data_IF_729681752886
#
_entry.id   IF_729681752886
#
_cell.length_a   1.000
_cell.length_b   1.000
_cell.length_c   1.000
_cell.angle_alpha   90.00
_cell.angle_beta   90.00
_cell.angle_gamma   90.00
#
_symmetry.space_group_name_H-M   'P 1'
#
loop_
_entity.id
_entity.type
_entity.pdbx_description
1 polymer ?
#
# COMPACT_ATOMS: atom_id res chain seq x y z
N UNK A 1 -15.53 2.44 -2.82
CA UNK A 1 -16.98 2.10 -3.51
C UNK A 1 -17.07 0.99 -4.60
N UNK A 2 -15.43 0.84 -5.11
CA UNK A 2 -15.81 0.21 -6.08
C UNK A 2 -14.94 -1.23 -6.11
N UNK A 3 -13.96 -1.60 -5.09
CA UNK A 3 -13.60 -2.92 -4.65
C UNK A 3 -14.16 -3.91 -4.47
N UNK A 4 -15.44 -4.19 -3.69
CA UNK A 4 -16.27 -4.89 -3.81
C UNK A 4 -16.92 -5.63 -4.84
N UNK A 5 -17.14 -4.94 -6.18
CA UNK A 5 -17.28 -5.39 -7.58
C UNK A 5 -15.96 -6.47 -8.18
N UNK A 6 -14.68 -6.05 -7.74
CA UNK A 6 -13.47 -6.41 -8.40
C UNK A 6 -13.67 -8.28 -8.55
N UNK A 7 -14.35 -8.92 -7.27
CA UNK A 7 -14.56 -10.31 -7.06
C UNK A 7 -15.35 -10.88 -8.10
N UNK A 8 -15.95 -9.98 -8.27
CA UNK A 8 -17.62 -10.54 -9.22
C UNK A 8 -16.90 -10.41 -10.77
N UNK A 9 -16.05 -9.26 -11.12
CA UNK A 9 -15.28 -8.67 -12.33
C UNK A 9 -14.45 -9.67 -12.79
N UNK A 10 -13.83 -10.13 -11.64
CA UNK A 10 -12.71 -11.22 -11.62
C UNK A 10 -13.03 -12.40 -12.24
N UNK A 11 -14.20 -13.29 -11.82
CA UNK A 11 -15.07 -14.50 -11.39
C UNK A 11 -15.30 -14.64 -13.58
N UNK A 12 -15.85 -13.48 -13.80
CA UNK A 12 -16.75 -12.70 -15.03
C UNK A 12 -15.47 -13.17 -16.07
N UNK A 13 -14.40 -12.51 -15.87
CA UNK A 13 -12.97 -12.66 -16.37
C UNK A 13 -12.65 -14.16 -16.63
N UNK A 14 -12.33 -14.45 -16.08
CA UNK A 14 -11.76 -15.85 -15.48
C UNK A 14 -13.06 -17.08 -16.22
N UNK A 15 -14.75 -17.00 -16.46
CA UNK A 15 -15.58 -17.51 -17.45
C UNK A 15 -15.51 -17.29 -18.74
N UNK A 16 -14.61 -16.19 -19.04
CA UNK A 16 -14.88 -15.80 -20.63
C UNK A 16 -13.55 -16.00 -20.72
N UNK A 17 -12.41 -16.09 -20.14
CA UNK A 17 -10.83 -16.74 -20.29
C UNK A 17 -10.57 -15.24 -21.18
N UNK A 18 -10.44 -14.02 -20.20
CA UNK A 18 -10.15 -12.64 -20.68
C UNK A 18 -9.21 -12.53 -19.64
N UNK A 19 -8.35 -11.91 -20.41
CA UNK A 19 -7.09 -11.29 -18.90
C UNK A 19 -7.78 -10.27 -18.10
N UNK A 20 -6.78 -9.96 -16.87
CA UNK A 20 -7.46 -8.64 -16.12
C UNK A 20 -6.47 -7.69 -15.72
N UNK A 21 -6.78 -6.44 -15.77
CA UNK A 21 -5.72 -5.55 -14.85
C UNK A 21 -6.41 -4.99 -14.01
N UNK A 22 -5.79 -4.98 -12.73
CA UNK A 22 -6.80 -4.49 -11.21
C UNK A 22 -5.65 -3.42 -10.82
N UNK A 23 -6.25 -2.01 -10.70
CA UNK A 23 -5.75 -0.83 -10.24
C UNK A 23 -6.42 -0.43 -8.98
N UNK A 24 -7.38 -1.26 -8.45
CA UNK A 24 -8.28 -1.52 -7.23
C UNK A 24 -7.72 -1.22 -6.25
N UNK A 25 -7.41 -0.22 -4.97
CA UNK A 25 -7.05 -0.72 -4.06
C UNK A 25 -8.18 -0.82 -2.67
N UNK A 26 -8.05 -0.93 -1.39
CA UNK A 26 -8.96 -1.19 -0.43
C UNK A 26 -9.68 -2.61 -0.06
N UNK A 27 -9.44 -3.41 -0.79
CA UNK A 27 -9.89 -5.04 -0.95
C UNK A 27 -9.69 -5.72 0.63
N UNK A 28 -10.64 -6.08 0.94
CA UNK A 28 -10.76 -7.25 1.78
C UNK A 28 -9.76 -8.27 1.72
N UNK A 29 -9.49 -9.09 2.93
CA UNK A 29 -8.95 -10.40 2.85
C UNK A 29 -9.53 -11.32 1.91
N UNK A 30 -10.81 -11.22 2.30
CA UNK A 30 -12.24 -11.80 1.63
C UNK A 30 -11.95 -11.37 0.08
N UNK A 31 -11.86 -10.33 -0.12
CA UNK A 31 -11.99 -10.08 -1.77
C UNK A 31 -10.51 -10.42 -2.67
N UNK A 32 -9.47 -10.49 -1.29
CA UNK A 32 -8.49 -10.70 -2.11
C UNK A 32 -8.09 -12.28 -2.05
N UNK A 33 -8.92 -12.96 -1.46
CA UNK A 33 -8.65 -14.19 -1.61
C UNK A 33 -9.23 -14.54 -2.70
N UNK A 34 -10.74 -14.41 -3.23
CA UNK A 34 -11.38 -14.70 -4.14
C UNK A 34 -10.66 -13.49 -5.82
N UNK A 35 -10.53 -12.77 -5.58
CA UNK A 35 -9.49 -12.28 -6.81
C UNK A 35 -8.40 -13.62 -7.33
N UNK A 36 -7.68 -13.77 -6.08
CA UNK A 36 -6.04 -14.82 -5.95
C UNK A 36 -6.79 -16.02 -6.80
N UNK A 37 -7.48 -16.75 -6.25
CA UNK A 37 -8.65 -18.15 -6.83
C UNK A 37 -8.27 -18.35 -8.56
N UNK A 38 -8.88 -16.77 -9.17
CA UNK A 38 -8.83 -17.13 -10.63
C UNK A 38 -7.50 -16.90 -11.05
N UNK A 39 -6.53 -16.52 -10.50
CA UNK A 39 -5.01 -16.64 -10.83
C UNK A 39 -4.82 -17.37 -11.95
N UNK A 40 -5.09 -18.55 -11.55
CA UNK A 40 -5.20 -20.24 -12.43
C UNK A 40 -5.56 -20.15 -13.54
N UNK A 41 -6.46 -20.02 -14.00
CA UNK A 41 -7.52 -19.49 -14.99
C UNK A 41 -7.40 -18.51 -16.11
N UNK A 42 -6.87 -17.23 -15.78
CA UNK A 42 -6.68 -16.25 -16.75
C UNK A 42 -5.30 -15.45 -15.52
N UNK A 43 -4.17 -15.09 -16.85
CA UNK A 43 -3.55 -13.81 -16.21
C UNK A 43 -4.00 -12.25 -15.77
N UNK A 44 -3.73 -12.57 -14.44
CA UNK A 44 -4.34 -11.03 -13.98
C UNK A 44 -3.01 -10.30 -13.68
N UNK A 45 -3.15 -8.83 -14.12
CA UNK A 45 -1.90 -7.77 -13.75
C UNK A 45 -2.61 -7.29 -12.20
N UNK A 46 -2.42 -7.02 -10.99
CA UNK A 46 -2.84 -6.30 -10.08
C UNK A 46 -1.95 -5.53 -9.31
N UNK A 47 -1.79 -4.42 -9.43
CA UNK A 47 -0.98 -3.18 -8.77
C UNK A 47 -1.85 -2.39 -8.30
N UNK A 48 -1.24 -1.58 -7.14
CA UNK A 48 -1.93 -0.77 -6.17
C UNK A 48 -1.27 1.05 -7.18
N UNK A 49 -0.45 0.76 -7.73
CA UNK A 49 0.12 1.49 -8.98
C UNK A 49 0.29 1.33 -10.25
N UNK A 50 0.13 1.97 -11.00
CA UNK A 50 0.78 1.98 -12.38
C UNK A 50 1.94 2.90 -12.99
N UNK A 51 2.18 4.22 -12.48
CA UNK A 51 2.68 5.23 -12.43
C UNK A 51 4.72 4.13 -13.15
N UNK A 52 5.08 4.23 -13.81
CA UNK A 52 6.44 4.35 -13.78
C UNK A 52 7.41 4.94 -12.84
N UNK A 53 6.91 6.27 -12.52
CA UNK A 53 8.07 6.95 -11.21
C UNK A 53 7.65 6.28 -9.85
N UNK A 54 6.40 5.49 -9.89
CA UNK A 54 5.80 5.73 -8.10
C UNK A 54 6.70 4.14 -7.91
N UNK A 55 6.47 3.42 -9.43
CA UNK A 55 7.10 1.96 -9.05
C UNK A 55 9.10 2.08 -8.91
N UNK A 56 9.10 3.08 -9.46
CA UNK A 56 10.86 3.22 -9.32
C UNK A 56 10.63 3.74 -7.59
N UNK A 57 9.99 5.07 -7.84
CA UNK A 57 10.18 5.08 -6.03
C UNK A 57 10.22 3.83 -5.01
N UNK A 58 8.87 3.27 -5.25
CA UNK A 58 9.34 1.56 -4.65
C UNK A 58 10.12 0.70 -4.57
N UNK A 59 11.35 0.45 -5.99
CA UNK A 59 12.17 0.04 -5.66
C UNK A 59 13.43 0.46 -5.25
N UNK A 60 13.47 2.38 -5.46
CA UNK A 60 14.67 2.66 -4.52
C UNK A 60 14.31 2.87 -3.12
N UNK A 61 12.78 3.21 -2.35
CA UNK A 61 12.81 3.25 -1.16
C UNK A 61 13.49 1.70 -0.76
N UNK A 62 13.12 0.38 -1.27
CA UNK A 62 13.68 -1.23 -0.65
C UNK A 62 14.85 -1.11 -0.88
N UNK A 63 15.93 -0.76 -2.03
CA UNK A 63 17.31 -0.38 -1.51
C UNK A 63 17.82 0.34 -1.14
N UNK A 64 17.27 1.48 -0.40
CA UNK A 64 17.52 2.72 0.52
C UNK A 64 17.75 2.05 1.90
N UNK A 65 16.04 0.85 1.86
CA UNK A 65 16.06 0.66 3.50
C UNK A 65 17.29 -1.19 3.71
N UNK A 66 17.01 -1.30 2.47
CA UNK A 66 18.81 -2.24 2.92
C UNK A 66 19.73 -1.56 2.63
N UNK A 67 20.05 -1.10 2.17
CA UNK A 67 21.73 -0.71 2.69
C UNK A 67 22.04 0.52 4.17
N UNK A 68 20.44 1.16 4.16
CA UNK A 68 20.95 1.92 5.67
C UNK A 68 20.40 0.84 6.67
N UNK A 69 19.90 -0.03 6.42
CA UNK A 69 20.08 -1.23 7.98
C UNK A 69 18.86 -0.66 8.55
N UNK A 70 19.13 -1.07 9.62
CA UNK A 70 18.26 -0.86 10.91
C UNK A 70 18.65 0.04 11.99
N UNK A 71 19.64 1.08 11.81
CA UNK A 71 20.28 2.21 12.82
C UNK A 71 19.62 3.37 12.18
N UNK A 72 18.69 3.37 11.06
CA UNK A 72 17.73 4.45 10.75
C UNK A 72 16.33 4.77 11.02
N UNK A 73 15.55 5.79 11.25
CA UNK A 73 14.14 5.44 11.70
C UNK A 73 13.21 5.78 10.62
N UNK A 74 12.57 4.85 10.40
CA UNK A 74 11.47 5.18 8.88
C UNK A 74 10.46 5.49 8.82
N UNK A 75 9.74 6.99 8.19
CA UNK A 75 8.80 7.52 8.63
C UNK A 75 8.42 7.45 7.47
N UNK A 76 6.42 7.22 6.60
CA UNK A 76 5.56 7.78 5.61
C UNK A 76 5.32 8.90 5.81
N UNK A 77 4.64 9.68 5.19
CA UNK A 77 3.96 10.65 5.38
C UNK A 77 4.01 10.52 3.69
N UNK A 78 2.06 11.10 4.18
CA UNK A 78 1.20 11.46 2.28
C UNK A 78 0.58 12.32 3.19
N UNK A 79 0.37 13.05 1.75
CA UNK A 79 -0.83 13.58 1.76
C UNK A 79 -1.49 14.40 0.86
N UNK A 80 -3.02 14.23 0.19
CA UNK A 80 -3.65 13.73 -0.46
C UNK A 80 -4.81 14.63 -0.07
N UNK A 81 -5.76 15.33 -1.42
CA UNK A 81 -7.02 16.58 -1.25
C UNK A 81 -7.96 15.67 -0.26
N UNK A 82 -8.84 16.82 0.53
CA UNK A 82 -9.58 16.88 1.42
C UNK A 82 -10.90 15.55 1.13
N UNK A 83 -10.94 15.41 -0.36
CA UNK A 83 -12.30 13.99 -0.34
C UNK A 83 -11.58 12.91 -0.94
N UNK A 84 -10.35 12.45 0.12
CA UNK A 84 -9.63 11.15 -0.17
C UNK A 84 -9.85 10.41 1.37
N UNK A 85 -10.84 9.23 0.87
CA UNK A 85 -11.82 8.72 1.70
C UNK A 85 -10.74 7.29 2.96
N UNK A 86 -9.71 7.11 1.83
CA UNK A 86 -8.99 5.91 2.94
C UNK A 86 -7.63 6.44 3.37
N UNK A 87 -7.07 6.37 4.36
CA UNK A 87 -5.88 6.51 4.87
C UNK A 87 -5.03 5.61 5.74
N UNK A 88 -4.26 5.18 5.57
CA UNK A 88 -3.07 5.74 4.30
C UNK A 88 -3.42 5.60 2.99
N UNK A 89 -3.48 5.77 2.00
CA UNK A 89 -3.12 5.89 0.73
C UNK A 89 -2.59 4.39 0.49
N UNK A 90 -3.04 4.07 -1.00
CA UNK A 90 -2.57 2.61 -1.42
C UNK A 90 -1.21 2.75 -1.46
N UNK A 91 -0.43 3.54 -1.98
CA UNK A 91 0.89 4.28 -2.39
C UNK A 91 1.46 3.85 -0.95
N UNK A 92 1.11 4.97 0.06
CA UNK A 92 2.06 5.04 1.17
C UNK A 92 1.87 3.56 1.74
N UNK A 93 0.68 3.05 1.98
CA UNK A 93 0.78 1.44 2.41
C UNK A 93 1.78 0.64 1.76
N UNK A 94 1.90 0.45 0.55
CA UNK A 94 3.16 -0.29 -0.19
C UNK A 94 4.57 0.06 0.04
N UNK A 95 5.03 1.26 0.60
CA UNK A 95 6.14 1.82 0.86
C UNK A 95 6.42 1.27 2.25
N UNK A 96 5.11 1.84 3.08
CA UNK A 96 5.39 1.00 4.95
C UNK A 96 5.05 -0.43 4.55
N UNK A 97 4.73 -1.04 3.41
CA UNK A 97 5.07 -2.74 3.33
C UNK A 97 6.58 -3.08 2.79
N UNK A 98 6.82 -2.60 2.15
CA UNK A 98 8.11 -2.64 1.47
C UNK A 98 9.44 -2.62 2.81
N UNK A 99 9.02 -1.51 3.55
CA UNK A 99 9.67 -0.84 4.60
C UNK A 99 10.07 -1.99 5.78
N UNK A 100 8.59 -2.93 5.76
CA UNK A 100 8.54 -3.83 7.29
C UNK A 100 9.32 -4.64 6.68
N UNK A 101 8.73 -5.32 5.08
CA UNK A 101 9.49 -6.96 4.19
C UNK A 101 11.11 -6.36 4.34
N UNK A 102 11.71 -5.50 4.41
CA UNK A 102 12.99 -5.56 4.24
C UNK A 102 13.61 -5.41 5.44
N UNK A 103 12.83 -5.26 6.64
CA UNK A 103 13.01 -5.58 8.05
C UNK A 103 12.61 -6.67 8.44
N UNK A 104 12.01 -7.29 7.49
CA UNK A 104 11.55 -9.45 7.96
C UNK A 104 10.60 -9.25 9.31
N UNK A 105 9.60 -7.83 9.45
CA UNK A 105 8.55 -7.33 10.12
C UNK A 105 7.44 -7.95 9.64
N UNK A 106 6.34 -7.92 10.50
CA UNK A 106 5.05 -7.89 10.13
C UNK A 106 4.40 -6.27 10.27
N UNK A 107 4.17 -5.57 9.20
CA UNK A 107 3.41 -4.68 9.06
C UNK A 107 2.58 -3.96 10.11
N UNK A 108 1.61 -4.83 10.41
CA UNK A 108 0.80 -4.95 11.39
C UNK A 108 1.37 -4.85 13.12
N UNK A 109 2.36 -5.20 12.95
CA UNK A 109 2.96 -5.89 14.83
C UNK A 109 3.87 -3.79 14.81
N UNK A 110 4.35 -3.42 13.98
CA UNK A 110 5.32 -2.26 13.69
C UNK A 110 4.61 -1.07 13.16
N UNK A 111 3.64 -1.09 12.33
CA UNK A 111 2.90 0.52 12.37
C UNK A 111 2.08 1.27 13.46
N UNK A 112 2.88 2.59 13.06
CA UNK A 112 2.58 3.79 14.18
C UNK A 112 1.99 4.96 13.41
N UNK A 113 0.55 4.71 13.21
CA UNK A 113 -0.08 5.55 12.91
C UNK A 113 -0.32 6.64 13.37
N UNK A 114 0.47 7.94 13.43
CA UNK A 114 0.39 9.30 13.73
C UNK A 114 0.93 9.38 15.56
N UNK A 115 1.33 10.38 15.89
CA UNK A 115 1.46 10.35 17.68
C UNK A 115 0.27 11.35 18.01
N UNK A 116 0.23 11.26 18.73
CA UNK A 116 -0.48 12.64 19.66
C UNK A 116 -0.54 12.61 21.39
N UNK A 117 -0.18 13.88 22.11
CA UNK A 117 0.06 14.03 23.30
C UNK A 117 1.54 13.23 23.92
N UNK A 118 1.86 12.72 24.82
CA UNK A 118 2.94 11.98 25.52
C UNK A 118 2.74 10.97 25.46
N UNK A 119 3.86 10.48 24.15
CA UNK A 119 3.51 9.24 23.27
C UNK A 119 4.89 7.82 23.68
N UNK A 120 6.07 8.64 24.79
CA UNK A 120 7.01 7.91 24.88
C UNK A 120 7.96 8.27 23.59
N UNK A 121 9.18 7.59 24.14
CA UNK A 121 10.09 7.52 23.00
C UNK A 121 9.71 7.16 21.59
N UNK A 122 10.36 7.03 20.26
CA UNK A 122 9.89 5.79 19.53
C UNK A 122 10.98 4.81 19.57
N UNK A 123 10.22 4.08 19.06
CA UNK A 123 11.19 2.59 19.00
C UNK A 123 12.04 2.33 17.75
N UNK A 124 12.83 1.84 18.15
CA UNK A 124 14.00 1.17 16.75
C UNK A 124 13.01 0.78 15.94
N UNK A 125 11.72 -0.42 15.97
CA UNK A 125 11.59 -0.96 15.29
C UNK A 125 9.97 -0.41 14.51
N UNK A 126 9.73 0.77 15.29
CA UNK A 126 8.19 0.86 14.39
C UNK A 126 8.71 1.51 13.08
N UNK A 127 7.51 1.51 12.44
CA UNK A 127 7.42 2.24 11.10
C UNK A 127 6.18 3.06 11.53
N UNK A 128 6.75 4.64 11.43
CA UNK A 128 5.97 5.86 11.12
C UNK A 128 4.95 6.16 9.93
N UNK A 129 3.58 6.03 10.44
CA UNK A 129 2.66 6.38 9.18
C UNK A 129 1.74 7.64 9.15
N UNK A 130 1.69 8.77 8.49
CA UNK A 130 1.47 10.15 8.29
C UNK A 130 0.60 10.13 7.55
N UNK A 131 -1.26 10.21 7.61
CA UNK A 131 -1.43 10.85 6.40
C UNK A 131 -2.62 12.30 6.59
N UNK A 132 -1.95 12.89 5.66
CA UNK A 132 -2.45 14.64 5.92
C UNK A 132 -3.87 14.26 4.50
N UNK A 133 -4.47 15.61 5.36
CA UNK A 133 -5.63 15.88 4.36
C UNK A 133 -6.15 17.47 4.07
N UNK A 134 -5.89 17.93 2.68
CA UNK A 134 -6.00 19.14 2.69
C UNK A 134 -5.90 20.17 1.47
N UNK A 135 -6.96 20.90 1.23
CA UNK A 135 -7.24 21.46 0.00
C UNK A 135 -7.30 20.41 -1.34
N UNK A 136 -6.83 20.70 -2.61
CA UNK A 136 -7.07 19.40 -3.57
C UNK A 136 -5.73 19.17 -3.88
N UNK A 137 -4.96 18.92 -3.10
CA UNK A 137 -3.13 18.31 -3.43
C UNK A 137 -3.74 16.95 -3.73
N UNK A 138 -2.93 16.45 -5.23
CA UNK A 138 -3.03 15.15 -6.00
C UNK A 138 -2.97 13.99 -5.28
N UNK A 139 -1.43 13.83 -4.80
CA UNK A 139 -1.15 13.41 -3.61
C UNK A 139 0.23 13.31 -3.72
N UNK A 140 1.45 13.41 -2.54
CA UNK A 140 2.77 13.49 -2.02
C UNK A 140 2.93 12.64 -1.21
N UNK A 141 4.26 12.02 -1.27
CA UNK A 141 4.39 11.07 -0.83
C UNK A 141 6.04 11.09 -0.15
N UNK A 142 6.75 11.05 0.93
CA UNK A 142 7.86 11.45 1.40
C UNK A 142 8.34 9.87 2.19
#
# INVERSE_FOLDING_TARGET
MKNAATPGITTLCAKHRKALVIGTTGHTDTDTFEIKKNKAAIPIVWASNFSTGVNTLFWLTRKAAEILGTDFDLEVVEMHHRLKKDAPSGTAKTLAEILADVRHQSLETVARHGRAGIVGERTPQEIGIHSLRGGDVVGDHT
#
